data_IF_983523512414
#
_entry.id   IF_983523512414
#
_cell.length_a   1.000
_cell.length_b   1.000
_cell.length_c   1.000
_cell.angle_alpha   90.00
_cell.angle_beta   90.00
_cell.angle_gamma   90.00
#
_symmetry.space_group_name_H-M   'P 1'
#
loop_
_entity.id
_entity.type
_entity.pdbx_description
1 polymer ?
2 water ?
#
# COMPACT_ATOMS: atom_id res chain seq x y z
N UNK A 17 25.33 17.28 -5.92
CA UNK A 17 25.16 17.81 -4.57
C UNK A 17 24.20 16.96 -3.77
N UNK A 18 24.74 15.97 -3.08
CA UNK A 18 23.90 15.13 -2.27
C UNK A 18 24.19 15.36 -0.76
N UNK A 19 23.34 16.15 -0.02
CA UNK A 19 23.63 16.24 1.41
C UNK A 19 23.27 14.94 2.09
N UNK A 20 23.73 14.81 3.32
CA UNK A 20 23.34 13.72 4.19
C UNK A 20 22.17 14.20 5.03
N UNK A 21 21.10 13.42 5.10
CA UNK A 21 19.91 13.87 5.80
C UNK A 21 19.79 13.13 7.13
N UNK A 22 19.68 13.89 8.21
CA UNK A 22 19.49 13.30 9.53
C UNK A 22 18.10 12.69 9.62
N UNK A 23 17.98 11.54 10.26
CA UNK A 23 16.68 10.96 10.51
C UNK A 23 16.34 11.24 11.96
N UNK A 24 15.43 12.15 12.21
CA UNK A 24 15.09 12.53 13.56
C UNK A 24 13.87 11.83 14.13
N UNK A 25 13.02 11.30 13.28
CA UNK A 25 11.82 10.66 13.76
C UNK A 25 10.71 11.54 14.28
N UNK A 26 10.02 11.15 15.36
CA UNK A 26 8.91 11.90 15.81
C UNK A 26 9.50 12.95 16.70
N UNK A 27 9.07 14.19 16.52
CA UNK A 27 9.53 15.24 17.38
C UNK A 27 8.41 15.60 18.33
N UNK A 28 8.77 16.17 19.46
CA UNK A 28 7.78 16.55 20.43
C UNK A 28 7.15 17.87 20.10
N UNK A 29 7.87 18.71 19.36
CA UNK A 29 7.30 19.98 18.91
C UNK A 29 7.61 20.20 17.45
N UNK A 30 6.79 20.96 16.73
CA UNK A 30 7.09 21.30 15.33
C UNK A 30 8.11 22.42 15.24
N UNK A 31 8.68 22.57 14.06
CA UNK A 31 9.60 23.67 13.84
C UNK A 31 8.82 24.98 13.70
N UNK A 32 7.68 24.96 13.02
CA UNK A 32 6.81 26.13 12.93
C UNK A 32 5.64 25.96 13.89
N UNK A 33 5.46 26.87 14.86
CA UNK A 33 4.47 26.63 15.91
C UNK A 33 3.04 26.51 15.41
N UNK A 34 2.77 26.86 14.16
CA UNK A 34 1.42 26.80 13.60
C UNK A 34 1.12 25.49 12.86
N UNK A 35 2.09 24.59 12.76
CA UNK A 35 1.90 23.35 12.01
C UNK A 35 1.04 22.38 12.79
N UNK A 36 -0.06 21.93 12.18
CA UNK A 36 -0.76 20.77 12.71
C UNK A 36 -0.07 19.46 12.30
N UNK A 37 0.57 19.45 11.13
CA UNK A 37 1.34 18.31 10.61
C UNK A 37 2.59 18.84 9.95
N UNK A 38 3.73 18.25 10.29
CA UNK A 38 4.99 18.47 9.58
C UNK A 38 5.58 17.10 9.28
N UNK A 39 5.81 16.83 8.00
CA UNK A 39 6.37 15.56 7.55
C UNK A 39 7.53 15.88 6.62
N UNK A 40 8.67 15.20 6.79
CA UNK A 40 9.61 15.19 5.66
C UNK A 40 10.39 13.89 5.59
N UNK A 41 10.79 13.56 4.36
CA UNK A 41 11.38 12.27 4.05
C UNK A 41 12.34 12.43 2.89
N UNK A 42 13.41 11.63 2.90
CA UNK A 42 14.45 11.68 1.89
C UNK A 42 14.29 10.64 0.78
N UNK A 43 13.11 10.05 0.62
CA UNK A 43 12.82 9.21 -0.54
C UNK A 43 11.48 9.59 -1.16
N UNK A 44 11.41 10.74 -1.83
CA UNK A 44 10.10 11.17 -2.37
C UNK A 44 9.52 10.23 -3.43
N UNK A 45 10.31 9.34 -4.01
CA UNK A 45 9.76 8.44 -5.02
C UNK A 45 8.70 7.50 -4.43
N UNK A 46 8.75 7.20 -3.12
CA UNK A 46 7.67 6.38 -2.55
C UNK A 46 6.32 7.03 -2.80
N UNK A 47 6.27 8.37 -2.77
CA UNK A 47 5.01 9.06 -3.00
C UNK A 47 4.62 9.01 -4.48
N UNK A 48 5.60 9.17 -5.38
CA UNK A 48 5.32 8.98 -6.81
C UNK A 48 4.75 7.60 -7.06
N UNK A 49 5.39 6.57 -6.51
CA UNK A 49 4.90 5.21 -6.76
C UNK A 49 3.58 4.92 -6.05
N UNK A 50 3.39 5.45 -4.84
CA UNK A 50 2.08 5.29 -4.21
C UNK A 50 0.99 5.82 -5.13
N UNK A 51 1.23 6.97 -5.74
CA UNK A 51 0.18 7.60 -6.54
C UNK A 51 0.07 7.01 -7.94
N UNK A 52 1.10 6.33 -8.45
CA UNK A 52 0.92 5.50 -9.65
C UNK A 52 -0.02 4.35 -9.35
N UNK A 53 0.13 3.72 -8.17
CA UNK A 53 -0.74 2.62 -7.75
C UNK A 53 -2.19 3.09 -7.66
N UNK A 54 -2.42 4.24 -7.04
CA UNK A 54 -3.78 4.78 -6.97
C UNK A 54 -4.33 5.07 -8.36
N UNK A 55 -3.51 5.61 -9.26
CA UNK A 55 -3.98 5.85 -10.62
C UNK A 55 -4.34 4.52 -11.31
N UNK A 56 -3.50 3.49 -11.14
CA UNK A 56 -3.76 2.20 -11.79
C UNK A 56 -5.05 1.58 -11.25
N UNK A 57 -5.32 1.72 -9.96
CA UNK A 57 -6.59 1.25 -9.43
C UNK A 57 -7.76 2.17 -9.73
N UNK A 58 -7.48 3.35 -10.31
CA UNK A 58 -8.49 4.37 -10.62
C UNK A 58 -9.23 4.85 -9.37
N UNK A 59 -8.50 4.97 -8.25
CA UNK A 59 -9.04 5.57 -7.04
C UNK A 59 -9.27 7.05 -7.29
N UNK A 60 -10.46 7.52 -6.92
CA UNK A 60 -10.80 8.89 -7.28
C UNK A 60 -10.39 9.87 -6.19
N UNK A 61 -10.73 9.56 -4.94
CA UNK A 61 -10.40 10.37 -3.77
C UNK A 61 -9.54 9.55 -2.83
N UNK A 62 -8.46 10.16 -2.34
CA UNK A 62 -7.55 9.53 -1.38
C UNK A 62 -7.79 10.18 -0.04
N UNK A 63 -8.16 9.40 0.94
CA UNK A 63 -8.41 9.92 2.26
C UNK A 63 -7.17 9.77 3.09
N UNK A 64 -6.89 10.75 3.93
CA UNK A 64 -5.69 10.74 4.73
C UNK A 64 -5.95 10.83 6.20
N UNK A 65 -5.37 9.96 7.00
CA UNK A 65 -5.48 10.08 8.43
C UNK A 65 -4.12 10.40 9.00
N UNK A 66 -4.00 11.50 9.69
CA UNK A 66 -2.75 11.90 10.33
C UNK A 66 -2.90 11.72 11.84
N UNK A 67 -1.82 11.27 12.46
CA UNK A 67 -1.79 10.82 13.84
C UNK A 67 -0.44 11.19 14.39
N UNK A 68 -0.30 11.42 15.72
CA UNK A 68 1.02 11.64 16.31
C UNK A 68 2.05 10.57 15.97
N UNK A 69 1.64 9.36 15.56
CA UNK A 69 2.63 8.33 15.22
C UNK A 69 2.69 7.95 13.74
N UNK A 70 1.65 8.16 12.95
CA UNK A 70 1.82 7.81 11.54
C UNK A 70 0.81 8.54 10.68
N UNK A 71 1.09 8.54 9.37
CA UNK A 71 0.18 9.06 8.37
C UNK A 71 -0.28 7.91 7.49
N UNK A 72 -1.58 7.87 7.20
CA UNK A 72 -2.18 6.75 6.48
C UNK A 72 -3.00 7.29 5.32
N UNK A 73 -2.81 6.72 4.12
CA UNK A 73 -3.63 7.02 2.95
C UNK A 73 -4.55 5.83 2.68
N UNK A 74 -5.83 6.10 2.44
CA UNK A 74 -6.90 5.12 2.28
C UNK A 74 -7.64 5.35 0.97
N UNK A 75 -7.96 4.28 0.25
CA UNK A 75 -8.96 4.35 -0.81
C UNK A 75 -9.37 2.95 -1.28
N UNK A 76 -10.64 2.82 -1.67
CA UNK A 76 -11.07 1.70 -2.51
C UNK A 76 -10.53 1.88 -3.93
N UNK A 77 -10.30 0.74 -4.60
CA UNK A 77 -10.14 0.79 -6.04
C UNK A 77 -11.48 1.15 -6.70
N UNK A 78 -11.45 1.40 -8.01
CA UNK A 78 -12.69 1.77 -8.70
C UNK A 78 -13.73 0.64 -8.65
N UNK A 79 -13.29 -0.63 -8.71
CA UNK A 79 -14.26 -1.73 -8.70
C UNK A 79 -14.91 -1.92 -7.34
N UNK A 80 -14.33 -1.33 -6.28
CA UNK A 80 -14.68 -1.51 -4.88
C UNK A 80 -14.38 -2.92 -4.37
N UNK A 81 -13.83 -3.81 -5.20
CA UNK A 81 -13.43 -5.12 -4.69
C UNK A 81 -12.27 -5.02 -3.69
N UNK A 82 -11.41 -4.03 -3.84
CA UNK A 82 -10.24 -3.95 -2.98
C UNK A 82 -10.04 -2.62 -2.26
N UNK A 83 -9.40 -2.67 -1.11
CA UNK A 83 -9.17 -1.47 -0.32
C UNK A 83 -7.70 -1.30 0.03
N UNK A 84 -7.18 -0.11 -0.23
CA UNK A 84 -5.77 0.15 0.01
C UNK A 84 -5.47 0.94 1.25
N UNK A 85 -4.60 0.42 2.09
CA UNK A 85 -4.13 1.15 3.26
C UNK A 85 -2.62 1.31 3.12
N UNK A 86 -2.17 2.55 2.94
CA UNK A 86 -0.76 2.85 2.80
C UNK A 86 -0.30 3.63 4.01
N UNK A 87 0.62 3.05 4.79
CA UNK A 87 0.98 3.65 6.07
C UNK A 87 2.45 4.05 6.07
N UNK A 88 2.76 5.24 6.58
CA UNK A 88 4.14 5.65 6.81
C UNK A 88 4.27 6.03 8.28
N UNK A 89 5.03 5.25 9.03
CA UNK A 89 5.21 5.56 10.45
C UNK A 89 6.21 6.70 10.63
N UNK A 90 5.91 7.59 11.57
CA UNK A 90 6.76 8.76 11.78
C UNK A 90 8.15 8.41 12.26
N UNK A 91 8.28 7.32 13.03
CA UNK A 91 9.60 6.93 13.51
C UNK A 91 10.55 6.54 12.39
N UNK A 92 10.07 6.35 11.15
CA UNK A 92 10.96 5.88 10.09
C UNK A 92 11.29 6.97 9.07
N UNK A 93 10.90 8.22 9.30
CA UNK A 93 11.16 9.29 8.34
C UNK A 93 12.09 10.33 8.96
N UNK A 94 12.45 11.35 8.18
CA UNK A 94 13.46 12.31 8.62
C UNK A 94 12.92 13.27 9.66
N UNK A 95 11.63 13.54 9.62
CA UNK A 95 11.05 14.61 10.40
C UNK A 95 9.55 14.35 10.45
N UNK A 96 8.97 14.18 11.64
CA UNK A 96 7.53 13.92 11.72
C UNK A 96 6.97 14.56 12.97
N UNK A 97 5.96 15.40 12.79
CA UNK A 97 5.16 15.90 13.91
C UNK A 97 3.71 15.96 13.49
N UNK A 98 2.82 15.47 14.36
CA UNK A 98 1.39 15.68 14.17
C UNK A 98 0.74 16.02 15.51
N UNK A 99 -0.06 17.09 15.53
CA UNK A 99 -0.54 17.59 16.81
C UNK A 99 -1.54 16.63 17.43
N UNK A 100 -2.40 16.03 16.62
CA UNK A 100 -3.49 15.17 17.09
C UNK A 100 -3.94 14.30 15.91
N UNK A 101 -5.12 13.72 16.03
CA UNK A 101 -5.71 12.85 15.01
C UNK A 101 -6.64 13.68 14.13
N UNK A 102 -6.35 13.77 12.83
CA UNK A 102 -7.27 14.50 11.96
C UNK A 102 -7.26 13.87 10.58
N UNK A 103 -8.24 14.25 9.76
CA UNK A 103 -8.49 13.62 8.48
C UNK A 103 -8.56 14.65 7.38
N UNK A 104 -8.05 14.27 6.20
CA UNK A 104 -8.10 15.13 5.03
C UNK A 104 -8.53 14.32 3.82
N UNK A 105 -9.13 15.00 2.85
CA UNK A 105 -9.44 14.34 1.60
C UNK A 105 -8.67 14.98 0.46
N UNK A 106 -8.06 14.18 -0.42
CA UNK A 106 -7.28 14.66 -1.55
C UNK A 106 -7.84 14.07 -2.85
N UNK A 107 -8.29 14.93 -3.75
CA UNK A 107 -8.70 14.47 -5.08
C UNK A 107 -7.46 14.00 -5.85
N UNK A 108 -7.50 12.77 -6.36
CA UNK A 108 -6.29 12.15 -6.91
C UNK A 108 -5.84 12.84 -8.20
N UNK A 109 -6.77 13.06 -9.14
CA UNK A 109 -6.39 13.72 -10.39
C UNK A 109 -5.74 15.09 -10.14
N UNK A 110 -6.17 15.80 -9.09
CA UNK A 110 -5.61 17.12 -8.79
C UNK A 110 -4.11 17.06 -8.48
N UNK A 111 -3.65 16.03 -7.77
CA UNK A 111 -2.25 15.90 -7.40
C UNK A 111 -1.43 15.00 -8.28
N UNK A 112 -2.05 14.42 -9.28
CA UNK A 112 -1.38 13.44 -10.12
C UNK A 112 -0.15 13.95 -10.86
N UNK A 113 -0.23 15.15 -11.38
CA UNK A 113 0.88 15.70 -12.09
C UNK A 113 2.03 16.02 -11.18
N UNK A 114 1.74 16.62 -10.04
CA UNK A 114 2.76 16.92 -9.08
C UNK A 114 3.51 15.67 -8.67
N UNK A 115 2.79 14.64 -8.26
CA UNK A 115 3.46 13.44 -7.81
C UNK A 115 4.20 12.78 -8.97
N UNK A 116 3.67 12.86 -10.18
CA UNK A 116 4.41 12.29 -11.29
C UNK A 116 5.67 13.09 -11.64
N UNK A 117 5.72 14.39 -11.28
CA UNK A 117 6.90 15.18 -11.60
C UNK A 117 8.13 14.82 -10.78
N UNK A 118 7.98 14.11 -9.65
CA UNK A 118 9.14 13.65 -8.90
C UNK A 118 9.99 12.73 -9.77
N UNK A 119 11.31 12.84 -9.64
CA UNK A 119 12.20 11.87 -10.29
C UNK A 119 13.35 11.56 -9.32
N UNK A 120 14.39 10.86 -9.82
CA UNK A 120 15.47 10.46 -8.92
C UNK A 120 16.37 11.62 -8.49
N UNK A 121 16.11 12.84 -8.97
CA UNK A 121 16.88 14.02 -8.58
C UNK A 121 16.32 14.70 -7.35
N UNK A 122 15.02 14.54 -7.08
CA UNK A 122 14.40 15.02 -5.85
C UNK A 122 15.01 14.29 -4.67
N UNK A 123 15.62 15.03 -3.76
CA UNK A 123 16.19 14.36 -2.61
C UNK A 123 15.31 14.47 -1.37
N UNK A 124 14.22 15.24 -1.44
CA UNK A 124 13.45 15.51 -0.24
C UNK A 124 12.00 15.81 -0.60
N UNK A 125 11.08 15.40 0.26
CA UNK A 125 9.70 15.88 0.20
C UNK A 125 9.28 16.29 1.59
N UNK A 126 8.66 17.47 1.69
CA UNK A 126 8.08 17.95 2.93
C UNK A 126 6.60 18.23 2.72
N UNK A 127 5.80 17.83 3.70
CA UNK A 127 4.36 18.05 3.68
C UNK A 127 4.01 18.80 4.96
N UNK A 128 3.30 19.92 4.84
CA UNK A 128 2.93 20.77 5.97
C UNK A 128 1.42 21.04 5.91
N UNK A 129 0.76 20.91 7.05
CA UNK A 129 -0.64 21.31 7.21
C UNK A 129 -0.73 22.25 8.40
N UNK A 130 -1.26 23.45 8.19
CA UNK A 130 -1.29 24.48 9.23
C UNK A 130 -2.72 24.75 9.69
N UNK A 131 -2.87 24.99 10.99
CA UNK A 131 -4.18 25.28 11.58
C UNK A 131 -4.90 26.42 10.87
N UNK A 132 -4.16 27.45 10.46
CA UNK A 132 -4.80 28.65 9.94
C UNK A 132 -5.14 28.55 8.45
N UNK A 133 -4.76 27.45 7.80
CA UNK A 133 -5.12 27.17 6.41
C UNK A 133 -5.66 25.75 6.33
N UNK A 134 -6.85 25.52 6.91
CA UNK A 134 -7.35 24.14 7.07
C UNK A 134 -7.75 23.46 5.78
N UNK A 135 -7.86 24.20 4.68
CA UNK A 135 -8.19 23.61 3.39
C UNK A 135 -6.97 23.49 2.48
N UNK A 136 -5.78 23.62 3.05
CA UNK A 136 -4.58 23.55 2.27
C UNK A 136 -3.57 22.52 2.75
N UNK A 137 -2.96 21.77 1.83
CA UNK A 137 -1.92 20.85 2.18
C UNK A 137 -0.74 21.27 1.37
N UNK A 138 0.33 21.63 2.04
CA UNK A 138 1.50 22.11 1.36
C UNK A 138 2.49 21.01 1.05
N UNK A 139 2.89 20.89 -0.19
CA UNK A 139 3.94 19.94 -0.57
C UNK A 139 5.16 20.74 -0.99
N UNK A 140 6.33 20.45 -0.41
CA UNK A 140 7.56 21.18 -0.69
C UNK A 140 8.64 20.24 -1.19
N UNK A 141 9.18 20.51 -2.37
CA UNK A 141 10.28 19.75 -2.93
C UNK A 141 11.51 20.66 -3.07
N UNK A 142 12.65 20.25 -2.51
CA UNK A 142 13.87 21.05 -2.61
C UNK A 142 14.85 20.45 -3.60
N UNK A 143 15.39 21.30 -4.48
CA UNK A 143 16.48 20.98 -5.40
C UNK A 143 17.77 21.56 -4.81
N UNK A 144 18.67 20.70 -4.39
CA UNK A 144 19.87 21.13 -3.67
C UNK A 144 21.04 21.49 -4.58
N UNK A 145 20.92 21.31 -5.90
CA UNK A 145 21.97 21.82 -6.78
C UNK A 145 22.00 23.35 -6.76
N UNK A 146 20.83 23.99 -6.74
CA UNK A 146 20.80 25.45 -6.76
C UNK A 146 20.08 26.03 -5.56
N UNK A 147 19.61 25.19 -4.63
CA UNK A 147 18.92 25.63 -3.41
C UNK A 147 17.62 26.37 -3.74
N UNK A 148 16.78 25.74 -4.56
CA UNK A 148 15.44 26.28 -4.81
C UNK A 148 14.40 25.34 -4.18
N UNK A 149 13.49 25.93 -3.43
CA UNK A 149 12.40 25.18 -2.84
C UNK A 149 11.18 25.43 -3.70
N UNK A 150 10.53 24.37 -4.14
CA UNK A 150 9.34 24.48 -4.95
C UNK A 150 8.12 24.01 -4.17
N UNK A 151 7.12 24.86 -4.03
CA UNK A 151 5.95 24.52 -3.21
C UNK A 151 4.60 24.46 -3.92
N UNK A 152 3.84 23.41 -3.69
CA UNK A 152 2.48 23.31 -4.22
C UNK A 152 1.47 23.46 -3.09
N UNK A 153 0.46 24.30 -3.31
CA UNK A 153 -0.66 24.47 -2.39
C UNK A 153 -1.80 23.60 -2.91
N UNK A 154 -2.00 22.44 -2.31
CA UNK A 154 -3.02 21.49 -2.77
C UNK A 154 -4.25 21.68 -1.90
N UNK A 155 -5.38 22.06 -2.51
CA UNK A 155 -6.59 22.24 -1.74
C UNK A 155 -7.12 20.88 -1.32
N UNK A 156 -7.51 20.76 -0.06
CA UNK A 156 -7.99 19.52 0.53
C UNK A 156 -9.27 19.78 1.28
N UNK A 157 -10.01 18.71 1.52
CA UNK A 157 -11.27 18.73 2.25
C UNK A 157 -11.12 17.94 3.55
N UNK A 158 -12.16 17.99 4.37
CA UNK A 158 -12.23 17.17 5.58
C UNK A 158 -13.50 16.32 5.52
N UNK A 159 -13.33 14.97 5.38
CA UNK A 159 -14.61 14.25 5.25
C UNK A 159 -15.04 13.53 6.50
N UNK A 160 -14.44 13.82 7.65
CA UNK A 160 -14.74 13.10 8.89
C UNK A 160 -14.76 11.60 8.69
N UNK A 167 -14.52 0.51 3.72
CA UNK A 167 -15.60 1.07 4.51
C UNK A 167 -15.06 1.91 5.65
N UNK A 168 -15.15 1.37 6.85
CA UNK A 168 -14.60 2.05 8.00
C UNK A 168 -13.35 1.32 8.46
N UNK A 169 -13.52 0.26 9.24
CA UNK A 169 -12.34 -0.37 9.80
C UNK A 169 -11.99 -1.69 9.15
N UNK A 170 -11.18 -1.65 8.11
CA UNK A 170 -10.69 -2.84 7.48
C UNK A 170 -9.29 -2.91 8.03
N UNK A 171 -8.93 -1.94 8.86
CA UNK A 171 -7.62 -1.92 9.46
C UNK A 171 -7.52 -3.02 10.47
N UNK A 172 -8.65 -3.52 10.89
CA UNK A 172 -8.65 -4.65 11.79
C UNK A 172 -8.04 -5.84 11.10
N UNK A 173 -8.33 -6.00 9.81
CA UNK A 173 -7.82 -7.13 9.07
C UNK A 173 -6.32 -7.21 9.11
N UNK A 174 -5.66 -6.08 9.30
CA UNK A 174 -4.21 -6.08 9.30
C UNK A 174 -3.64 -5.58 10.62
N UNK A 175 -4.31 -5.90 11.71
CA UNK A 175 -3.75 -5.59 13.01
C UNK A 175 -2.58 -6.56 13.22
N UNK A 176 -1.73 -6.28 14.19
CA UNK A 176 -0.59 -7.15 14.47
C UNK A 176 -1.03 -8.56 14.79
N UNK A 177 -2.18 -8.72 15.43
CA UNK A 177 -2.66 -10.03 15.84
C UNK A 177 -3.44 -10.93 14.88
N UNK A 178 -4.03 -10.41 13.80
CA UNK A 178 -4.86 -11.17 12.87
C UNK A 178 -3.82 -12.01 12.15
N UNK A 179 -3.69 -13.27 12.57
CA UNK A 179 -2.59 -14.14 12.16
C UNK A 179 -3.14 -15.21 11.22
N UNK A 180 -2.91 -15.00 9.94
CA UNK A 180 -3.43 -15.74 8.81
C UNK A 180 -2.73 -17.09 8.70
N UNK A 181 -3.47 -18.16 8.41
CA UNK A 181 -2.86 -19.49 8.42
C UNK A 181 -1.95 -19.77 7.24
N UNK A 182 -2.05 -19.01 6.15
CA UNK A 182 -1.32 -19.33 4.94
C UNK A 182 -0.80 -18.04 4.33
N UNK A 183 0.52 -17.96 4.12
CA UNK A 183 1.17 -16.77 3.54
C UNK A 183 2.34 -17.19 2.68
N UNK A 184 2.60 -16.44 1.63
CA UNK A 184 3.76 -16.69 0.79
C UNK A 184 4.13 -15.44 0.05
N UNK A 185 5.21 -15.49 -0.72
CA UNK A 185 5.61 -14.36 -1.51
C UNK A 185 5.79 -14.61 -2.97
N UNK A 186 5.26 -13.75 -3.81
CA UNK A 186 5.49 -13.79 -5.25
C UNK A 186 6.24 -12.53 -5.65
N UNK A 187 7.05 -12.65 -6.70
CA UNK A 187 7.55 -11.47 -7.37
C UNK A 187 6.50 -10.99 -8.36
N UNK A 188 6.63 -9.72 -8.77
CA UNK A 188 5.75 -9.22 -9.81
C UNK A 188 5.76 -10.13 -11.02
N UNK A 189 6.95 -10.62 -11.40
CA UNK A 189 7.06 -11.50 -12.56
C UNK A 189 6.28 -12.80 -12.36
N UNK A 190 6.51 -13.47 -11.23
CA UNK A 190 5.87 -14.75 -10.97
C UNK A 190 4.35 -14.62 -10.97
N UNK A 191 3.83 -13.59 -10.29
CA UNK A 191 2.39 -13.44 -10.16
C UNK A 191 1.75 -13.17 -11.51
N UNK A 192 2.43 -12.41 -12.37
CA UNK A 192 1.89 -12.09 -13.69
C UNK A 192 2.03 -13.25 -14.65
N UNK A 193 3.01 -14.14 -14.43
CA UNK A 193 3.09 -15.34 -15.25
C UNK A 193 1.99 -16.32 -14.86
N UNK A 194 1.82 -16.59 -13.57
CA UNK A 194 0.73 -17.46 -13.11
C UNK A 194 -0.59 -17.02 -13.72
N UNK A 195 -0.95 -15.76 -13.51
CA UNK A 195 -2.24 -15.30 -14.00
C UNK A 195 -2.15 -14.66 -15.37
N UNK A 196 -1.73 -15.41 -16.36
CA UNK A 196 -1.54 -14.86 -17.70
C UNK A 196 -2.74 -15.04 -18.63
N UNK A 197 -3.45 -16.14 -18.50
CA UNK A 197 -4.65 -16.33 -19.30
C UNK A 197 -5.84 -16.62 -18.39
N UNK A 200 -12.56 -14.79 -16.11
CA UNK A 200 -14.00 -14.86 -16.03
C UNK A 200 -14.43 -15.99 -15.10
N UNK A 201 -13.62 -16.31 -14.09
CA UNK A 201 -13.89 -17.45 -13.21
C UNK A 201 -13.21 -17.33 -11.84
N UNK A 202 -13.01 -18.44 -11.12
CA UNK A 202 -12.22 -18.42 -9.88
C UNK A 202 -10.98 -19.30 -9.94
N UNK A 203 -10.13 -19.10 -8.95
CA UNK A 203 -8.92 -19.87 -8.82
C UNK A 203 -8.98 -20.42 -7.42
N UNK A 204 -8.67 -21.68 -7.28
CA UNK A 204 -8.72 -22.32 -6.00
C UNK A 204 -7.34 -22.35 -5.39
N UNK A 205 -7.22 -21.93 -4.15
CA UNK A 205 -5.96 -22.00 -3.45
C UNK A 205 -6.11 -23.06 -2.39
N UNK A 206 -5.26 -24.06 -2.40
CA UNK A 206 -5.36 -25.15 -1.46
C UNK A 206 -4.02 -25.61 -0.94
N UNK A 207 -3.99 -26.02 0.31
CA UNK A 207 -2.74 -26.46 0.88
C UNK A 207 -2.67 -27.85 1.52
N UNK A 208 -3.20 -28.07 2.73
CA UNK A 208 -3.00 -29.35 3.43
C UNK A 208 -3.88 -29.54 4.65
N UNK A 212 1.48 -29.74 7.45
CA UNK A 212 2.63 -30.62 7.43
C UNK A 212 3.46 -30.35 6.21
N UNK A 213 3.73 -31.37 5.42
CA UNK A 213 4.41 -31.14 4.18
C UNK A 213 3.42 -30.34 3.42
N UNK A 214 3.86 -29.19 2.92
CA UNK A 214 2.93 -28.30 2.28
C UNK A 214 3.16 -28.05 0.83
N UNK A 215 2.57 -28.88 -0.01
CA UNK A 215 2.68 -28.48 -1.39
C UNK A 215 1.56 -27.43 -1.55
N UNK A 216 1.86 -26.20 -1.96
CA UNK A 216 0.81 -25.21 -2.22
C UNK A 216 0.24 -25.46 -3.60
N UNK A 217 -1.06 -25.59 -3.67
CA UNK A 217 -1.69 -25.87 -4.93
C UNK A 217 -2.54 -24.71 -5.40
N UNK A 218 -2.43 -24.38 -6.66
CA UNK A 218 -3.22 -23.33 -7.23
C UNK A 218 -3.85 -23.91 -8.47
N UNK A 219 -5.17 -23.85 -8.57
CA UNK A 219 -5.81 -24.31 -9.79
C UNK A 219 -6.89 -23.48 -10.40
N UNK A 220 -6.84 -23.34 -11.71
CA UNK A 220 -7.82 -22.56 -12.43
C UNK A 220 -7.95 -23.03 -13.85
N UNK A 221 -8.82 -22.37 -14.60
CA UNK A 221 -8.98 -22.71 -16.01
C UNK A 221 -8.25 -21.69 -16.88
N UNK A 222 -7.32 -22.16 -17.69
CA UNK A 222 -6.58 -21.28 -18.58
C UNK A 222 -7.26 -21.25 -19.91
N UNK A 223 -6.58 -20.72 -20.91
CA UNK A 223 -7.17 -20.62 -22.26
C UNK A 223 -8.00 -21.78 -22.72
N UNK A 224 -9.14 -21.50 -23.33
CA UNK A 224 -10.00 -22.56 -23.90
C UNK A 224 -10.42 -23.67 -22.97
N UNK A 225 -10.78 -23.34 -21.73
CA UNK A 225 -11.33 -24.32 -20.78
C UNK A 225 -10.35 -25.46 -20.49
N UNK A 226 -9.06 -25.17 -20.46
CA UNK A 226 -8.05 -26.15 -20.07
C UNK A 226 -7.81 -26.02 -18.57
N UNK A 227 -7.98 -27.13 -17.84
CA UNK A 227 -7.69 -27.16 -16.41
C UNK A 227 -6.18 -27.10 -16.17
N UNK A 228 -5.76 -26.12 -15.38
CA UNK A 228 -4.35 -25.82 -15.18
C UNK A 228 -4.09 -25.85 -13.69
N UNK A 229 -2.92 -26.35 -13.29
CA UNK A 229 -2.61 -26.61 -11.89
C UNK A 229 -1.14 -26.25 -11.65
N UNK A 230 -0.88 -25.38 -10.66
CA UNK A 230 0.48 -25.12 -10.21
C UNK A 230 0.65 -25.71 -8.81
N UNK A 231 1.78 -26.38 -8.60
CA UNK A 231 2.07 -27.06 -7.35
C UNK A 231 3.45 -26.61 -6.87
N UNK A 232 3.52 -25.99 -5.69
CA UNK A 232 4.75 -25.43 -5.16
C UNK A 232 5.33 -26.42 -4.17
N UNK A 233 6.37 -27.16 -4.59
CA UNK A 233 6.87 -28.25 -3.77
C UNK A 233 7.79 -27.77 -2.65
N UNK A 234 8.33 -26.55 -2.75
CA UNK A 234 9.31 -26.03 -1.80
C UNK A 234 8.78 -24.75 -1.14
N UNK A 235 8.35 -24.84 0.09
CA UNK A 235 7.80 -23.68 0.74
C UNK A 235 8.80 -22.56 0.96
N UNK A 236 10.07 -22.91 1.07
CA UNK A 236 11.08 -21.89 1.34
C UNK A 236 11.51 -21.07 0.12
N UNK A 237 11.34 -21.59 -1.08
CA UNK A 237 11.70 -20.84 -2.27
C UNK A 237 10.70 -19.73 -2.56
N UNK A 238 9.46 -19.86 -2.10
CA UNK A 238 8.47 -18.78 -2.18
C UNK A 238 8.19 -18.19 -0.80
N UNK A 239 9.08 -18.47 0.18
CA UNK A 239 8.99 -17.94 1.55
C UNK A 239 7.60 -18.14 2.14
N UNK A 240 7.09 -19.36 2.06
CA UNK A 240 5.74 -19.66 2.53
C UNK A 240 5.79 -20.08 3.99
N UNK A 241 4.88 -19.56 4.80
CA UNK A 241 4.67 -20.06 6.14
C UNK A 241 3.21 -20.47 6.34
N UNK A 242 2.99 -21.55 7.10
CA UNK A 242 1.65 -22.05 7.37
C UNK A 242 1.49 -22.40 8.84
N UNK A 243 0.38 -21.96 9.43
CA UNK A 243 -0.02 -22.37 10.77
C UNK A 243 -1.22 -23.33 10.76
N UNK A 244 -1.48 -23.91 9.60
CA UNK A 244 -2.58 -24.84 9.48
C UNK A 244 -2.26 -26.12 10.19
N UNK A 245 -3.17 -26.57 11.05
CA UNK A 245 -2.96 -27.82 11.76
C UNK A 245 -2.73 -29.00 10.89
N UNK A 246 -1.74 -29.79 11.23
CA UNK A 246 -1.36 -30.98 10.47
C UNK A 246 -2.26 -31.58 9.40
N UNK A 247 -3.45 -32.03 9.78
CA UNK A 247 -4.29 -32.72 8.81
C UNK A 247 -5.54 -31.99 8.37
N UNK A 248 -5.79 -30.81 8.92
CA UNK A 248 -6.95 -30.03 8.53
C UNK A 248 -6.72 -29.37 7.17
N UNK A 249 -7.68 -29.51 6.27
CA UNK A 249 -7.53 -28.95 4.93
C UNK A 249 -7.84 -27.46 4.93
N UNK A 250 -7.12 -26.74 4.08
CA UNK A 250 -7.37 -25.33 3.81
C UNK A 250 -7.60 -25.20 2.32
N UNK A 251 -8.77 -24.69 1.94
CA UNK A 251 -9.08 -24.49 0.53
C UNK A 251 -9.94 -23.25 0.42
N UNK A 252 -9.60 -22.35 -0.50
CA UNK A 252 -10.44 -21.19 -0.75
C UNK A 252 -10.60 -21.00 -2.26
N UNK A 253 -11.70 -20.37 -2.61
CA UNK A 253 -12.12 -20.05 -3.98
C UNK A 253 -12.20 -18.55 -4.04
N UNK A 254 -11.33 -17.91 -4.83
CA UNK A 254 -11.38 -16.46 -4.94
C UNK A 254 -11.45 -16.08 -6.42
N UNK A 255 -11.96 -14.88 -6.66
CA UNK A 255 -12.26 -14.48 -8.01
C UNK A 255 -10.97 -14.04 -8.70
N UNK A 256 -10.72 -14.59 -9.89
CA UNK A 256 -9.42 -14.39 -10.52
C UNK A 256 -9.31 -13.01 -11.15
N UNK A 257 -10.45 -12.42 -11.53
CA UNK A 257 -10.43 -11.07 -12.11
C UNK A 257 -9.89 -10.04 -11.12
N UNK A 258 -10.24 -10.14 -9.84
CA UNK A 258 -9.73 -9.18 -8.87
C UNK A 258 -8.23 -9.34 -8.68
N UNK A 259 -7.74 -10.59 -8.65
CA UNK A 259 -6.30 -10.84 -8.50
C UNK A 259 -5.53 -10.29 -9.69
N UNK A 260 -6.03 -10.54 -10.90
CA UNK A 260 -5.32 -10.11 -12.10
C UNK A 260 -5.18 -8.59 -12.16
N UNK A 261 -6.21 -7.86 -11.73
CA UNK A 261 -6.13 -6.40 -11.71
C UNK A 261 -5.15 -5.90 -10.66
N UNK A 262 -5.09 -6.55 -9.50
CA UNK A 262 -4.09 -6.14 -8.53
C UNK A 262 -2.68 -6.42 -9.04
N UNK A 263 -2.51 -7.49 -9.82
CA UNK A 263 -1.19 -7.80 -10.36
C UNK A 263 -0.78 -6.77 -11.41
N UNK A 264 -1.69 -6.44 -12.33
CA UNK A 264 -1.39 -5.44 -13.34
C UNK A 264 -1.06 -4.08 -12.72
N UNK A 265 -1.58 -3.80 -11.52
CA UNK A 265 -1.42 -2.49 -10.90
C UNK A 265 -0.18 -2.38 -10.00
N UNK A 266 0.50 -3.48 -9.70
CA UNK A 266 1.64 -3.44 -8.78
C UNK A 266 2.69 -2.42 -9.20
N UNK A 267 3.24 -1.72 -8.23
CA UNK A 267 4.37 -0.83 -8.46
C UNK A 267 5.64 -1.33 -7.79
N UNK A 268 5.56 -2.46 -7.13
CA UNK A 268 6.70 -3.01 -6.44
C UNK A 268 7.12 -4.28 -7.09
N UNK A 269 8.23 -4.81 -6.65
CA UNK A 269 8.74 -6.02 -7.23
C UNK A 269 8.24 -7.25 -6.52
N UNK A 270 7.71 -7.10 -5.32
CA UNK A 270 7.29 -8.25 -4.55
C UNK A 270 6.06 -8.05 -3.73
N UNK A 271 5.19 -9.05 -3.67
CA UNK A 271 4.05 -8.98 -2.76
C UNK A 271 4.05 -10.19 -1.85
N UNK A 272 3.55 -9.97 -0.64
CA UNK A 272 3.38 -11.06 0.27
C UNK A 272 1.88 -11.28 0.25
N UNK A 273 1.48 -12.50 0.01
CA UNK A 273 0.08 -12.84 -0.03
C UNK A 273 -0.29 -13.52 1.24
N UNK A 274 -1.34 -13.05 1.90
CA UNK A 274 -1.81 -13.65 3.14
C UNK A 274 -3.25 -14.10 2.94
N UNK A 275 -3.57 -15.34 3.29
CA UNK A 275 -4.90 -15.87 3.05
C UNK A 275 -5.66 -16.31 4.29
N UNK A 276 -6.98 -16.11 4.30
CA UNK A 276 -7.84 -16.56 5.41
C UNK A 276 -8.79 -17.65 4.96
N UNK A 277 -9.23 -18.51 5.86
CA UNK A 277 -10.09 -19.64 5.50
C UNK A 277 -11.42 -19.29 4.89
N UNK A 278 -11.92 -18.10 5.18
CA UNK A 278 -13.15 -17.67 4.53
C UNK A 278 -12.92 -17.04 3.16
N UNK A 279 -11.69 -17.08 2.63
CA UNK A 279 -11.37 -16.52 1.32
C UNK A 279 -10.78 -15.13 1.34
N UNK A 280 -10.66 -14.49 2.49
CA UNK A 280 -10.12 -13.16 2.56
C UNK A 280 -8.66 -13.13 2.14
N UNK A 281 -8.26 -12.12 1.40
CA UNK A 281 -6.90 -11.98 0.96
C UNK A 281 -6.26 -10.63 1.30
N UNK A 282 -5.05 -10.63 1.83
CA UNK A 282 -4.30 -9.39 2.08
C UNK A 282 -3.01 -9.46 1.25
N UNK A 283 -2.80 -8.46 0.39
CA UNK A 283 -1.57 -8.29 -0.35
C UNK A 283 -0.73 -7.20 0.34
N UNK A 284 0.56 -7.46 0.46
CA UNK A 284 1.43 -6.61 1.27
C UNK A 284 2.71 -6.34 0.50
N UNK A 285 2.99 -5.06 0.21
CA UNK A 285 4.23 -4.61 -0.41
C UNK A 285 4.88 -3.54 0.45
N UNK A 286 6.21 -3.53 0.44
CA UNK A 286 6.94 -2.51 1.16
C UNK A 286 7.79 -1.76 0.16
N UNK A 287 7.82 -0.45 0.29
CA UNK A 287 8.65 0.34 -0.58
C UNK A 287 9.85 0.73 0.23
N UNK A 288 9.70 1.64 1.16
CA UNK A 288 10.82 1.93 2.04
C UNK A 288 10.16 2.15 3.37
N UNK A 289 9.99 3.39 3.80
CA UNK A 289 9.19 3.60 5.01
C UNK A 289 7.72 3.31 4.74
N UNK A 290 7.30 3.14 3.50
CA UNK A 290 5.89 2.97 3.16
C UNK A 290 5.51 1.49 3.22
N UNK A 291 4.45 1.16 3.97
CA UNK A 291 3.88 -0.18 3.94
C UNK A 291 2.57 -0.13 3.16
N UNK A 292 2.51 -0.88 2.08
CA UNK A 292 1.39 -0.82 1.14
C UNK A 292 0.57 -2.11 1.30
N UNK A 293 -0.63 -1.97 1.84
CA UNK A 293 -1.50 -3.10 2.07
C UNK A 293 -2.72 -3.01 1.19
N UNK A 294 -3.05 -4.10 0.53
CA UNK A 294 -4.24 -4.14 -0.29
C UNK A 294 -5.15 -5.28 0.14
N UNK A 295 -6.31 -4.95 0.69
CA UNK A 295 -7.20 -5.97 1.21
C UNK A 295 -8.31 -6.32 0.24
N UNK A 296 -8.53 -7.62 0.06
CA UNK A 296 -9.58 -8.10 -0.84
C UNK A 296 -10.34 -9.18 -0.08
N UNK A 297 -11.40 -8.79 0.61
CA UNK A 297 -12.18 -9.72 1.40
C UNK A 297 -13.11 -10.52 0.52
N UNK A 298 -13.56 -11.68 0.95
CA UNK A 298 -14.43 -12.51 0.13
C UNK A 298 -15.90 -12.22 0.44
N UNK A 299 -16.34 -10.99 0.22
CA UNK A 299 -17.72 -10.61 0.50
C UNK A 299 -18.24 -9.80 -0.65
N UNK A 300 -17.65 -9.97 -1.81
CA UNK A 300 -18.02 -9.13 -2.93
C UNK A 300 -18.87 -9.79 -3.98
N UNK A 301 -20.04 -9.21 -4.22
CA UNK A 301 -20.92 -9.71 -5.25
C UNK A 301 -21.13 -8.61 -6.29
#
# INVERSE_FOLDING_TARGET
>A
MSEDIRRGPGRPPKKRVVPNFERKGILEKPVRPQSRLEFSYDNPLIFKNLFIYFKNLKSKNILVRCTPTEITFFSRDQSQASFVIATIDGKNVNHYYASDVFWLGINRELVEKMFNSIDRSFLKITIVHRYDKPETLFFIFTDFDIDKECTYQITVSEPELDMDLIEMEKSISEERLKNYPLRWEFTSKQLKKTFSDLSNYTELVTIEKLGGDTPLHLYFQKFNSISYHEMYKSSNKINLTSTIPKSQVFQINVKIAHIKSLASAMVTDKIRILCEENGNLIFQSEMDALMLNTITLNNTI
#
